data_IF_379234905832
#
_entry.id   IF_379234905832
#
_cell.length_a   1.000
_cell.length_b   1.000
_cell.length_c   1.000
_cell.angle_alpha   90.00
_cell.angle_beta   90.00
_cell.angle_gamma   90.00
#
_symmetry.space_group_name_H-M   'P 1'
#
loop_
_entity.id
_entity.type
_entity.pdbx_description
1 polymer ?
#
# COMPACT_ATOMS: atom_id res chain seq x y z
N UNK A 1 -11.28 24.69 2.80
CA UNK A 1 -10.44 23.53 2.13
C UNK A 1 -11.28 24.20 0.88
N UNK A 2 -10.30 24.60 0.01
CA UNK A 2 -10.70 25.13 -0.99
C UNK A 2 -10.77 23.64 -2.14
N UNK A 3 -11.76 23.77 -2.58
CA UNK A 3 -12.50 22.83 -3.50
C UNK A 3 -11.24 22.80 -4.75
N UNK A 4 -10.33 21.72 -4.70
CA UNK A 4 -9.29 21.41 -5.44
C UNK A 4 -10.17 20.93 -6.90
N UNK A 5 -10.00 21.67 -7.52
CA UNK A 5 -11.18 21.36 -8.87
C UNK A 5 -10.39 20.54 -10.03
N UNK A 6 -8.95 20.65 -9.85
CA UNK A 6 -8.22 20.03 -10.87
C UNK A 6 -8.31 18.63 -10.41
N UNK A 7 -7.81 17.41 -11.08
CA UNK A 7 -7.52 16.37 -11.37
C UNK A 7 -6.15 16.04 -10.67
N UNK A 8 -6.09 15.40 -9.50
CA UNK A 8 -4.30 15.44 -8.62
C UNK A 8 -3.32 14.61 -9.43
N UNK A 9 -3.27 14.66 -10.92
CA UNK A 9 -2.23 14.50 -11.70
C UNK A 9 -0.79 14.47 -11.42
N UNK A 10 -0.49 15.70 -10.03
CA UNK A 10 1.02 15.45 -9.73
C UNK A 10 1.46 14.64 -8.58
N UNK A 11 0.30 13.85 -7.96
CA UNK A 11 0.49 13.18 -7.13
C UNK A 11 0.56 11.26 -8.34
N UNK A 12 -0.12 11.60 -8.90
CA UNK A 12 -0.03 10.39 -10.42
C UNK A 12 1.53 10.07 -10.54
N UNK A 13 1.78 11.19 -11.19
CA UNK A 13 3.25 10.94 -11.64
C UNK A 13 4.44 11.14 -10.92
N UNK A 14 4.25 11.47 -9.59
CA UNK A 14 5.74 11.08 -8.83
C UNK A 14 5.44 9.73 -8.51
N UNK A 15 4.01 9.37 -7.89
CA UNK A 15 3.93 7.89 -7.77
C UNK A 15 4.52 7.02 -8.13
N UNK A 16 3.85 7.31 -9.74
CA UNK A 16 4.76 5.98 -10.61
C UNK A 16 5.65 6.50 -11.28
N UNK A 17 6.07 7.94 -11.14
CA UNK A 17 7.90 8.26 -11.86
C UNK A 17 9.02 7.35 -10.68
N UNK A 18 8.08 7.33 -9.58
CA UNK A 18 8.90 6.93 -8.24
C UNK A 18 9.24 5.53 -8.42
N UNK A 19 8.39 4.65 -8.77
CA UNK A 19 8.08 3.20 -8.50
C UNK A 19 9.00 2.53 -9.75
N UNK A 20 8.27 3.09 -10.80
CA UNK A 20 8.90 2.78 -12.47
C UNK A 20 10.47 3.18 -12.70
N UNK A 21 10.90 4.19 -11.99
CA UNK A 21 12.24 4.86 -11.95
C UNK A 21 13.32 3.60 -10.94
N UNK A 22 12.72 2.78 -9.86
CA UNK A 22 13.10 1.99 -9.27
C UNK A 22 13.65 0.43 -10.20
N UNK A 23 11.89 0.23 -10.11
CA UNK A 23 11.77 -0.92 -11.13
C UNK A 23 12.29 -1.24 -12.20
N UNK A 24 12.97 -0.42 -13.08
CA UNK A 24 13.04 -0.41 -14.45
C UNK A 24 14.55 -0.67 -14.60
N UNK A 25 15.65 -0.56 -13.96
CA UNK A 25 16.90 -1.31 -14.23
C UNK A 25 16.36 -2.66 -13.56
N UNK A 26 16.19 -3.39 -12.87
CA UNK A 26 15.33 -4.44 -12.26
C UNK A 26 15.07 -5.81 -12.98
N UNK A 27 13.49 -4.59 -13.90
CA UNK A 27 12.98 -5.09 -15.33
C UNK A 27 13.82 -5.48 -16.60
N UNK A 28 15.08 -4.24 -16.59
CA UNK A 28 15.81 -4.42 -17.47
C UNK A 28 16.40 -5.49 -17.59
N UNK A 29 17.02 -5.54 -16.41
CA UNK A 29 18.37 -6.92 -15.74
C UNK A 29 17.35 -8.15 -15.95
N UNK A 30 16.55 -8.13 -15.42
CA UNK A 30 15.66 -9.61 -15.66
C UNK A 30 15.37 -9.65 -17.30
N UNK A 31 14.80 -9.01 -17.75
CA UNK A 31 14.88 -9.34 -19.26
C UNK A 31 16.52 -9.42 -20.03
N UNK A 32 17.41 -9.22 -19.22
CA UNK A 32 18.44 -9.55 -20.23
C UNK A 32 19.20 -8.27 -20.67
N UNK A 33 18.70 -7.27 -20.87
CA UNK A 33 18.93 -6.11 -21.24
C UNK A 33 20.34 -5.45 -20.48
N UNK A 34 20.08 -5.40 -19.32
CA UNK A 34 21.08 -5.01 -18.79
C UNK A 34 21.85 -6.04 -18.01
N UNK A 35 23.23 -6.52 -18.47
CA UNK A 35 24.34 -7.34 -17.92
C UNK A 35 24.68 -7.28 -15.94
N UNK A 36 23.49 -7.83 -15.14
CA UNK A 36 23.53 -8.05 -14.13
C UNK A 36 23.90 -9.55 -14.05
N UNK A 37 24.69 -10.03 -13.19
CA UNK A 37 24.78 -11.23 -12.88
C UNK A 37 23.74 -11.81 -11.76
N UNK A 38 23.53 -13.20 -12.17
CA UNK A 38 22.07 -13.82 -11.41
C UNK A 38 22.12 -13.96 -9.52
N UNK A 39 23.23 -13.73 -9.16
CA UNK A 39 23.69 -13.49 -7.60
C UNK A 39 23.59 -12.57 -7.46
N UNK A 40 23.85 -11.30 -7.83
CA UNK A 40 23.50 -9.54 -7.87
C UNK A 40 21.91 -9.25 -8.39
N UNK A 41 21.33 -9.92 -9.00
CA UNK A 41 19.79 -9.88 -9.53
C UNK A 41 18.72 -10.23 -8.58
N UNK A 42 19.78 -11.80 -7.70
CA UNK A 42 18.42 -12.23 -6.58
C UNK A 42 18.66 -11.30 -5.38
N UNK A 43 19.86 -10.82 -5.49
CA UNK A 43 20.00 -10.32 -3.84
C UNK A 43 19.46 -8.73 -3.83
N UNK A 44 19.13 -8.00 -5.19
CA UNK A 44 18.58 -6.52 -4.93
C UNK A 44 17.19 -7.17 -5.63
N UNK A 45 16.39 -8.21 -5.64
CA UNK A 45 15.30 -8.22 -6.26
C UNK A 45 14.19 -7.89 -5.30
N UNK A 46 14.71 -8.11 -3.66
CA UNK A 46 13.35 -7.67 -2.77
C UNK A 46 14.01 -5.92 -2.46
N UNK A 47 14.65 -5.72 -2.10
CA UNK A 47 15.20 -4.33 -1.51
C UNK A 47 14.88 -3.29 -2.57
N UNK A 48 14.47 -3.63 -3.76
CA UNK A 48 14.39 -2.36 -5.02
C UNK A 48 12.87 -3.00 -5.16
N UNK A 49 12.45 -4.21 -4.64
CA UNK A 49 10.92 -4.50 -4.80
C UNK A 49 9.91 -3.30 -3.64
N UNK A 50 10.60 -3.43 -2.92
CA UNK A 50 10.27 -3.16 -1.69
C UNK A 50 10.19 -1.25 -1.60
N UNK A 51 11.43 -0.85 -2.37
CA UNK A 51 11.86 0.52 -2.29
C UNK A 51 10.75 1.06 -3.37
N UNK A 52 10.51 0.52 -4.56
CA UNK A 52 9.59 0.78 -5.45
C UNK A 52 8.11 0.94 -5.29
N UNK A 53 7.72 0.03 -3.94
CA UNK A 53 6.67 0.25 -3.32
C UNK A 53 6.55 1.47 -2.28
N UNK A 54 7.01 2.32 -2.44
CA UNK A 54 7.04 3.61 -1.42
C UNK A 54 6.41 4.63 -2.51
N UNK A 55 6.59 4.59 -3.73
CA UNK A 55 6.17 5.11 -4.87
C UNK A 55 4.68 6.07 -4.26
N UNK A 56 3.52 5.69 -4.15
CA UNK A 56 2.51 6.49 -3.43
C UNK A 56 2.64 6.99 -1.89
N UNK A 57 3.75 6.75 -0.95
CA UNK A 57 3.97 7.43 0.42
C UNK A 57 4.38 8.58 -0.22
N UNK A 58 5.71 8.57 -1.41
CA UNK A 58 6.85 9.62 -2.08
C UNK A 58 5.81 10.96 -2.73
N UNK A 59 4.32 10.35 -3.45
CA UNK A 59 4.03 11.20 -3.77
C UNK A 59 2.91 11.88 -2.83
N UNK A 60 2.62 11.20 -2.07
CA UNK A 60 1.82 12.08 -0.70
C UNK A 60 2.56 13.34 -0.32
N UNK A 61 4.03 13.04 0.29
CA UNK A 61 5.09 13.50 1.24
C UNK A 61 5.28 14.55 -0.01
N UNK A 62 5.44 14.29 -0.98
CA UNK A 62 5.76 15.78 -1.96
C UNK A 62 4.76 16.54 -2.30
N UNK A 63 3.38 16.23 -2.53
CA UNK A 63 2.34 16.79 -2.70
C UNK A 63 1.92 17.90 -1.23
N UNK A 64 1.68 17.23 0.08
CA UNK A 64 1.86 17.66 1.15
C UNK A 64 2.15 19.05 1.29
N UNK A 65 4.20 18.62 0.96
CA UNK A 65 5.32 19.42 0.77
C UNK A 65 4.72 20.99 -0.03
N UNK A 66 4.85 20.50 -1.47
CA UNK A 66 4.66 21.31 -2.01
C UNK A 66 3.28 22.28 -2.31
N UNK A 67 2.36 21.52 -2.36
CA UNK A 67 0.75 22.30 -2.35
C UNK A 67 0.51 22.66 -1.03
N UNK A 68 0.55 21.90 0.30
CA UNK A 68 0.02 22.65 1.00
C UNK A 68 1.00 23.03 2.30
N UNK A 69 2.43 22.81 2.31
CA UNK A 69 3.33 23.59 2.46
C UNK A 69 3.95 22.49 4.10
N UNK A 70 4.92 22.82 5.10
CA UNK A 70 5.59 21.86 6.00
C UNK A 70 4.49 21.37 7.19
N UNK A 71 2.84 22.18 7.48
CA UNK A 71 2.68 22.11 8.58
C UNK A 71 1.19 21.59 8.11
N UNK A 72 1.18 20.74 6.80
CA UNK A 72 0.47 19.78 6.03
C UNK A 72 1.03 18.41 6.70
N UNK A 73 2.28 17.86 6.17
CA UNK A 73 3.00 17.29 6.65
C UNK A 73 2.74 16.51 7.81
N UNK A 74 2.80 17.28 9.03
CA UNK A 74 2.69 17.52 10.19
C UNK A 74 1.30 17.18 11.09
N UNK A 75 0.42 17.59 10.44
CA UNK A 75 -0.84 17.56 10.72
C UNK A 75 -1.57 16.22 10.05
N UNK A 76 -1.22 15.53 8.92
CA UNK A 76 -1.12 14.31 8.46
C UNK A 76 -0.73 13.25 8.87
N UNK A 77 0.30 13.07 9.35
CA UNK A 77 1.21 12.58 10.64
C UNK A 77 0.39 12.35 11.83
N UNK A 78 -0.31 13.29 11.98
CA UNK A 78 -1.14 13.41 13.65
C UNK A 78 -2.32 12.66 13.04
N UNK A 79 -2.78 13.02 11.86
CA UNK A 79 -4.12 12.37 11.49
C UNK A 79 -4.00 10.41 11.97
N UNK A 80 -2.82 10.31 11.25
CA UNK A 80 -2.51 8.77 11.59
C UNK A 80 -2.36 7.95 12.77
N UNK A 81 -1.65 8.77 13.76
CA UNK A 81 -2.10 8.45 15.27
C UNK A 81 -2.99 8.68 16.21
N UNK A 82 -4.22 9.16 15.14
CA UNK A 82 -5.45 9.48 15.53
C UNK A 82 -6.62 8.00 15.84
N UNK A 83 -6.22 7.21 17.16
CA UNK A 83 -6.44 6.48 17.12
C UNK A 83 -8.53 6.56 18.09
N UNK A 84 -8.38 7.51 18.03
CA UNK A 84 -10.04 7.49 18.76
C UNK A 84 -11.21 7.28 17.65
N UNK A 85 -11.20 5.71 17.09
CA UNK A 85 -12.05 5.15 16.24
C UNK A 85 -12.63 4.53 17.50
N UNK A 86 -14.31 4.40 17.37
CA UNK A 86 -15.17 4.04 18.07
C UNK A 86 -14.56 2.21 18.11
N UNK A 87 -14.59 1.84 19.20
CA UNK A 87 -14.74 0.15 19.22
C UNK A 87 -15.17 -0.89 17.73
N UNK A 88 -16.26 -0.20 17.04
CA UNK A 88 -16.78 -1.23 15.73
C UNK A 88 -15.89 -0.49 14.81
N UNK A 89 -15.29 0.72 14.54
CA UNK A 89 -14.13 0.32 13.32
C UNK A 89 -13.17 -0.57 13.66
N UNK A 90 -12.95 -0.61 14.69
CA UNK A 90 -11.80 -1.98 15.35
C UNK A 90 -12.38 -3.21 14.99
N UNK A 91 -13.49 -3.70 15.44
CA UNK A 91 -13.76 -4.64 15.46
C UNK A 91 -14.67 -5.26 14.05
N UNK A 92 -15.12 -4.50 13.24
CA UNK A 92 -15.39 -4.96 11.75
C UNK A 92 -14.75 -5.24 11.21
N UNK A 93 -13.48 -4.69 11.09
CA UNK A 93 -12.49 -5.27 10.26
C UNK A 93 -11.72 -6.69 10.86
N UNK A 94 -11.65 -6.62 11.69
CA UNK A 94 -11.06 -7.67 12.34
C UNK A 94 -11.85 -9.13 12.49
N UNK A 95 -13.45 -8.85 12.74
CA UNK A 95 -14.41 -9.66 12.25
C UNK A 95 -14.42 -10.22 10.75
N UNK A 96 -14.41 -9.04 9.88
CA UNK A 96 -14.40 -9.47 8.38
C UNK A 96 -13.50 -10.34 8.07
N UNK A 97 -12.50 -9.61 8.08
CA UNK A 97 -11.13 -10.23 7.68
C UNK A 97 -10.39 -11.66 8.35
N UNK A 98 -10.63 -11.27 9.68
CA UNK A 98 -10.18 -12.41 10.22
C UNK A 98 -11.36 -14.05 10.19
N UNK A 99 -12.41 -13.52 10.23
CA UNK A 99 -13.21 -14.63 10.00
C UNK A 99 -13.25 -15.38 8.44
N UNK A 100 -13.69 -14.17 7.40
CA UNK A 100 -13.18 -15.01 5.85
C UNK A 100 -11.59 -15.60 5.85
N UNK A 101 -10.52 -15.05 6.52
CA UNK A 101 -9.30 -15.91 6.63
C UNK A 101 -9.50 -17.35 7.00
N UNK A 102 -10.16 -17.27 8.52
CA UNK A 102 -10.98 -18.46 8.74
C UNK A 102 -11.62 -19.37 8.09
N UNK A 103 -12.83 -19.04 7.34
CA UNK A 103 -13.80 -19.85 6.32
C UNK A 103 -12.66 -20.22 5.79
N UNK A 104 -11.74 -19.76 4.61
CA UNK A 104 -10.97 -19.87 4.08
C UNK A 104 -10.21 -20.98 3.71
N UNK A 105 -9.43 -20.37 4.93
CA UNK A 105 -8.31 -21.75 5.98
C UNK A 105 -8.80 -23.30 6.19
N UNK A 106 -10.77 -23.19 6.80
CA UNK A 106 -10.92 -24.23 7.05
C UNK A 106 -11.76 -24.81 5.86
N UNK A 107 -11.86 -23.91 4.47
CA UNK A 107 -12.99 -24.88 3.61
C UNK A 107 -12.15 -26.11 2.91
N UNK A 108 -10.88 -25.77 2.90
CA UNK A 108 -10.29 -27.47 2.19
C UNK A 108 -10.64 -28.34 2.77
N UNK A 109 -10.60 -28.87 4.25
CA UNK A 109 -11.33 -30.00 5.07
C UNK A 109 -12.70 -30.48 4.53
N UNK A 110 -13.62 -29.69 4.37
CA UNK A 110 -15.06 -30.04 3.47
C UNK A 110 -14.89 -30.90 2.72
N UNK A 111 -14.01 -30.87 2.02
CA UNK A 111 -13.46 -31.36 0.53
C UNK A 111 -12.55 -32.36 1.11
N UNK A 112 -12.27 -33.08 2.20
CA UNK A 112 -11.20 -33.94 2.16
C UNK A 112 -9.64 -33.38 2.69
N UNK A 113 -9.31 -32.49 2.13
CA UNK A 113 -8.38 -31.88 1.70
C UNK A 113 -7.51 -31.58 2.94
N UNK A 114 -6.42 -31.62 2.91
CA UNK A 114 -5.50 -30.88 4.53
C UNK A 114 -5.66 -29.51 4.38
N UNK A 115 -5.77 -28.86 5.32
CA UNK A 115 -5.56 -27.49 5.61
C UNK A 115 -4.32 -26.45 4.91
N UNK A 116 -4.28 -25.87 4.79
CA UNK A 116 -2.72 -24.99 4.32
C UNK A 116 -2.25 -24.81 5.68
N UNK A 117 -0.79 -25.08 4.93
CA UNK A 117 0.20 -24.44 6.49
C UNK A 117 0.35 -23.32 6.64
N UNK A 118 0.23 -23.07 7.98
CA UNK A 118 0.17 -21.48 8.32
C UNK A 118 1.75 -21.28 7.62
N UNK A 119 1.90 -19.77 7.30
CA UNK A 119 2.91 -19.14 6.57
C UNK A 119 3.69 -18.72 7.97
N UNK A 120 3.53 -18.56 9.20
CA UNK A 120 3.99 -18.04 10.03
C UNK A 120 4.97 -19.25 10.91
N UNK A 121 5.83 -19.81 11.40
CA UNK A 121 6.38 -21.49 12.02
C UNK A 121 5.81 -21.30 13.23
N UNK A 122 5.59 -19.93 14.26
CA UNK A 122 5.26 -19.74 15.02
C UNK A 122 4.11 -18.84 15.55
N UNK A 123 3.21 -18.42 16.18
CA UNK A 123 2.51 -17.34 16.93
C UNK A 123 3.24 -15.95 17.05
N UNK A 124 4.33 -16.94 17.93
CA UNK A 124 5.01 -15.16 18.52
C UNK A 124 5.87 -14.21 17.01
N UNK A 125 5.75 -14.97 16.31
CA UNK A 125 6.04 -14.33 14.58
C UNK A 125 5.39 -13.65 14.36
N UNK A 126 4.15 -13.97 14.60
CA UNK A 126 2.95 -12.74 14.03
C UNK A 126 3.11 -11.11 14.13
N UNK A 127 3.28 -10.76 15.56
CA UNK A 127 3.47 -9.69 15.75
C UNK A 127 4.70 -8.96 14.33
N UNK A 128 6.10 -9.62 14.73
CA UNK A 128 7.07 -8.72 14.21
C UNK A 128 6.63 -8.66 12.53
N UNK A 129 6.21 -9.70 11.89
CA UNK A 129 5.72 -10.00 11.02
C UNK A 129 4.49 -8.34 10.40
N UNK A 130 3.78 -8.60 11.58
CA UNK A 130 2.66 -7.22 11.03
C UNK A 130 3.27 -6.32 11.22
N UNK A 131 4.53 -6.12 11.73
CA UNK A 131 4.84 -4.82 11.72
C UNK A 131 6.02 -4.88 10.62
N UNK A 132 6.61 -5.67 10.09
CA UNK A 132 7.16 -5.63 8.98
C UNK A 132 5.70 -5.11 7.51
N UNK A 133 5.19 -6.12 7.81
CA UNK A 133 4.34 -6.05 6.64
C UNK A 133 3.47 -4.20 6.63
N UNK A 134 3.36 -4.04 8.02
CA UNK A 134 2.73 -1.95 8.15
C UNK A 134 3.81 -1.39 7.39
N UNK A 135 5.09 -1.50 7.68
CA UNK A 135 6.49 -0.83 7.35
C UNK A 135 6.68 -1.21 6.30
N UNK A 136 6.76 -2.33 5.52
CA UNK A 136 7.80 -2.90 4.34
C UNK A 136 6.57 -3.41 2.90
N UNK A 137 5.83 -4.09 3.91
CA UNK A 137 4.68 -5.19 2.78
C UNK A 137 3.28 -4.61 2.18
N UNK A 138 3.11 -3.11 2.18
CA UNK A 138 1.97 -2.66 2.10
C UNK A 138 1.50 -1.42 2.87
N UNK A 139 1.51 -0.97 3.97
CA UNK A 139 1.25 -0.47 5.35
C UNK A 139 1.74 1.16 4.32
N UNK A 140 3.10 1.35 3.66
CA UNK A 140 3.00 2.36 3.58
C UNK A 140 2.78 3.06 2.32
N UNK A 141 2.10 1.97 1.73
CA UNK A 141 1.27 2.50 0.21
C UNK A 141 -0.13 3.33 0.86
N UNK A 142 -0.88 2.59 1.64
CA UNK A 142 -2.00 3.32 1.93
C UNK A 142 -1.60 4.45 3.17
N UNK A 143 -0.85 5.10 2.90
CA UNK A 143 -0.53 6.98 3.36
C UNK A 143 -0.31 7.30 2.02
N UNK A 144 -0.46 7.01 0.81
CA UNK A 144 -0.47 7.54 -0.50
C UNK A 144 -2.02 7.39 -0.97
N UNK A 145 -2.78 6.43 -0.89
CA UNK A 145 -3.17 5.63 -1.40
C UNK A 145 -5.02 6.12 -1.02
N UNK A 146 -4.96 5.25 0.07
CA UNK A 146 -5.63 5.87 1.73
C UNK A 146 -5.48 7.36 2.41
N UNK A 147 -4.65 7.26 2.70
CA UNK A 147 -4.27 8.38 3.26
C UNK A 147 -3.99 9.98 2.85
N UNK A 148 -4.19 10.22 1.28
CA UNK A 148 -3.80 11.09 0.64
C UNK A 148 -5.28 11.60 -0.39
N UNK A 149 -5.10 10.42 -1.36
CA UNK A 149 -5.46 10.63 -2.65
C UNK A 149 -6.93 10.28 -2.71
N UNK A 150 -7.26 9.57 -1.89
CA UNK A 150 -8.59 8.87 -2.07
C UNK A 150 -9.54 9.97 -1.97
N UNK A 151 -9.36 11.15 -0.79
CA UNK A 151 -10.20 12.14 0.01
C UNK A 151 -10.68 12.80 -1.61
N UNK A 152 -9.20 13.60 -2.34
CA UNK A 152 -9.68 14.14 -3.61
C UNK A 152 -10.46 13.71 -4.47
N UNK A 153 -10.32 12.47 -4.86
CA UNK A 153 -11.25 11.82 -5.79
C UNK A 153 -12.58 11.81 -5.40
N UNK A 154 -12.70 11.72 -4.54
CA UNK A 154 -14.16 11.31 -3.73
C UNK A 154 -14.84 12.95 -3.82
N UNK A 155 -14.01 13.61 -3.06
CA UNK A 155 -14.73 15.03 -3.66
C UNK A 155 -15.12 15.51 -5.41
N UNK A 156 -14.65 14.77 -5.98
CA UNK A 156 -14.67 15.26 -7.45
C UNK A 156 -15.36 14.40 -8.26
N UNK A 157 -15.45 13.02 -7.66
CA UNK A 157 -16.08 11.98 -9.01
C UNK A 157 -17.26 11.26 -7.66
N UNK A 158 -17.42 12.12 -6.39
CA UNK A 158 -18.44 11.29 -5.59
C UNK A 158 -17.20 9.25 -4.84
N UNK A 159 -18.14 9.49 -3.67
CA UNK A 159 -17.64 7.88 -3.08
C UNK A 159 -17.02 6.83 -4.02
N UNK A 160 -18.29 6.59 -4.70
CA UNK A 160 -18.00 5.23 -5.52
C UNK A 160 -17.41 5.41 -6.40
N UNK A 161 -17.08 6.47 -7.57
CA UNK A 161 -16.33 6.42 -8.27
C UNK A 161 -14.97 7.01 -8.25
N UNK A 162 -14.61 7.32 -7.12
CA UNK A 162 -13.62 7.72 -6.65
C UNK A 162 -12.73 6.61 -6.34
N UNK A 163 -13.31 5.63 -5.44
CA UNK A 163 -13.03 3.95 -5.01
C UNK A 163 -12.54 3.49 -6.27
N UNK A 164 -13.55 3.27 -7.46
CA UNK A 164 -13.62 2.55 -8.47
C UNK A 164 -12.03 2.83 -9.23
N UNK A 165 -12.30 4.56 -9.36
CA UNK A 165 -11.10 4.81 -10.15
C UNK A 165 -9.79 5.05 -9.53
N UNK A 166 -9.65 4.77 -8.40
CA UNK A 166 -8.07 4.71 -7.38
C UNK A 166 -8.17 3.56 -7.84
N UNK A 167 -9.13 2.24 -7.36
CA UNK A 167 -8.59 0.83 -7.53
C UNK A 167 -7.94 0.37 -8.80
N UNK A 168 -8.73 1.03 -9.79
CA UNK A 168 -8.39 1.07 -11.79
C UNK A 168 -6.95 1.17 -11.65
N UNK A 169 -6.79 2.68 -11.18
CA UNK A 169 -5.21 3.10 -11.20
C UNK A 169 -3.88 2.52 -10.00
N UNK A 170 -4.39 2.02 -9.11
CA UNK A 170 -3.88 1.15 -8.35
C UNK A 170 -3.56 -0.45 -8.66
N UNK A 171 -4.13 -1.17 -9.58
CA UNK A 171 -3.97 -2.38 -10.82
C UNK A 171 -2.96 -2.17 -11.53
N UNK A 172 -2.75 -0.51 -12.36
CA UNK A 172 -1.66 -0.78 -13.49
C UNK A 172 -0.55 -0.53 -12.74
#
# INVERSE_FOLDING_TARGET
>A
MEKQTRFPYKYFVVTFGWSWLVWLPLVLASAGILPLGQDLLSALSLPVTILGVFGPAVGAFYCLKTLHGQDAIRRYLRGLLDFRLGWRAWFLPILVFGGSTWIAWSLPELWGEPRLQMLLPSAWLFLPYLLAMILLGGGQEELGWRGYILDPLEARLGAWWGNLVLGVIWAC
#
